data_IF_618133107300
#
_entry.id   IF_618133107300
#
_cell.length_a   1.000
_cell.length_b   1.000
_cell.length_c   1.000
_cell.angle_alpha   90.00
_cell.angle_beta   90.00
_cell.angle_gamma   90.00
#
_symmetry.space_group_name_H-M   'P 1'
#
loop_
_entity.id
_entity.type
_entity.pdbx_description
1 polymer ?
#
# COMPACT_ATOMS: atom_id res chain seq x y z
N UNK A 1 -68.90 -18.36 -2.09
CA UNK A 1 -68.09 -16.85 -2.68
C UNK A 1 -67.08 -17.11 -1.47
N UNK A 2 -66.15 -16.51 -1.76
CA UNK A 2 -64.89 -16.05 -0.83
C UNK A 2 -63.58 -16.79 -0.49
N UNK A 3 -62.55 -17.21 -1.55
CA UNK A 3 -61.61 -17.63 -1.24
C UNK A 3 -60.23 -17.07 -2.62
N UNK A 4 -60.27 -15.73 -2.52
CA UNK A 4 -59.72 -15.04 -3.34
C UNK A 4 -59.29 -13.63 -2.71
N UNK A 5 -59.45 -13.69 -1.47
CA UNK A 5 -58.54 -12.23 -1.08
C UNK A 5 -57.22 -12.72 0.20
N UNK A 6 -56.16 -13.95 -0.07
CA UNK A 6 -54.89 -13.77 0.56
C UNK A 6 -53.68 -13.92 -0.24
N UNK A 7 -54.09 -13.86 -1.70
CA UNK A 7 -52.80 -14.07 -2.33
C UNK A 7 -52.27 -12.74 -2.80
N UNK A 8 -52.53 -11.26 -2.59
CA UNK A 8 -52.11 -10.26 -2.33
C UNK A 8 -51.64 -9.19 -1.49
N UNK A 9 -51.61 -10.18 -0.13
CA UNK A 9 -51.17 -9.74 1.07
C UNK A 9 -49.94 -9.10 1.05
N UNK A 10 -49.13 -8.31 0.21
CA UNK A 10 -47.77 -7.51 0.46
C UNK A 10 -47.55 -7.18 1.24
N UNK A 11 -47.06 -7.08 2.65
CA UNK A 11 -46.57 -6.54 3.45
C UNK A 11 -46.38 -4.98 3.14
N UNK A 12 -47.56 -4.16 3.43
CA UNK A 12 -47.44 -2.52 3.74
C UNK A 12 -45.93 -2.29 4.46
N UNK A 13 -45.05 -1.75 3.75
CA UNK A 13 -44.19 -0.97 4.35
C UNK A 13 -44.72 -0.26 5.47
N UNK A 14 -43.95 -0.01 6.92
CA UNK A 14 -44.41 0.79 7.73
C UNK A 14 -43.93 2.63 7.14
N UNK A 15 -44.61 3.62 7.75
CA UNK A 15 -43.97 4.93 7.48
C UNK A 15 -42.15 5.07 7.91
N UNK A 16 -42.03 4.61 8.85
CA UNK A 16 -40.29 4.04 9.37
C UNK A 16 -39.69 3.30 8.16
N UNK A 17 -39.89 2.54 7.82
CA UNK A 17 -39.49 1.82 6.91
C UNK A 17 -39.28 2.34 5.41
N UNK A 18 -40.29 3.25 5.17
CA UNK A 18 -40.34 4.25 4.14
C UNK A 18 -39.29 5.07 4.12
N UNK A 19 -39.51 5.90 5.22
CA UNK A 19 -38.28 6.78 5.32
C UNK A 19 -37.00 6.11 5.82
N UNK A 20 -36.45 5.03 6.38
CA UNK A 20 -35.44 4.40 6.36
C UNK A 20 -34.73 4.48 4.97
N UNK A 21 -35.63 3.72 4.27
CA UNK A 21 -35.44 3.54 2.65
C UNK A 21 -34.88 4.71 1.84
N UNK A 22 -36.05 5.91 1.66
CA UNK A 22 -35.53 7.04 1.30
C UNK A 22 -34.21 7.67 1.45
N UNK A 23 -33.71 7.90 3.39
CA UNK A 23 -32.77 8.27 3.86
C UNK A 23 -31.15 7.33 3.46
N UNK A 24 -31.52 6.12 3.36
CA UNK A 24 -30.48 5.36 2.39
C UNK A 24 -30.16 5.22 1.09
N UNK A 25 -31.03 5.42 0.28
CA UNK A 25 -30.82 5.86 -0.99
C UNK A 25 -30.45 7.30 -1.51
N UNK A 26 -31.30 8.13 -0.52
CA UNK A 26 -30.51 9.24 -0.62
C UNK A 26 -28.93 9.89 -0.42
N UNK A 27 -28.65 8.97 0.58
CA UNK A 27 -26.96 8.97 1.34
C UNK A 27 -26.61 8.79 0.27
N UNK A 28 -26.60 7.29 -0.71
CA UNK A 28 -25.83 6.51 -1.65
C UNK A 28 -26.25 7.31 -2.79
N UNK A 29 -26.96 8.28 -3.27
CA UNK A 29 -26.77 8.81 -4.42
C UNK A 29 -25.82 10.02 -4.17
N UNK A 30 -26.42 11.10 -3.24
CA UNK A 30 -25.10 12.07 -2.42
C UNK A 30 -23.66 11.54 -2.18
N UNK A 31 -23.83 10.20 -1.73
CA UNK A 31 -21.82 9.81 -1.81
C UNK A 31 -21.55 9.12 -3.46
N UNK A 32 -22.38 9.19 -4.21
CA UNK A 32 -21.93 8.95 -5.57
C UNK A 32 -21.52 10.17 -6.36
N UNK A 33 -22.03 11.29 -6.03
CA UNK A 33 -21.99 12.50 -6.90
C UNK A 33 -20.53 13.50 -5.71
N UNK A 34 -20.27 12.69 -4.88
CA UNK A 34 -19.42 13.76 -4.03
C UNK A 34 -19.85 14.82 -2.57
N UNK A 35 -21.03 14.53 -2.79
CA UNK A 35 -21.87 15.48 -1.38
C UNK A 35 -21.77 14.66 -0.30
N UNK A 36 -20.63 14.81 0.59
CA UNK A 36 -20.02 13.97 1.27
C UNK A 36 -20.41 14.36 2.47
N UNK A 37 -21.35 15.70 3.26
CA UNK A 37 -22.08 15.69 4.27
C UNK A 37 -23.05 15.74 4.19
N UNK A 38 -23.91 15.60 3.17
CA UNK A 38 -25.46 15.14 2.83
C UNK A 38 -25.78 14.23 3.05
N UNK A 39 -24.69 13.03 2.30
CA UNK A 39 -24.77 11.72 2.58
C UNK A 39 -24.35 11.13 4.00
N UNK A 40 -23.82 11.84 4.47
CA UNK A 40 -23.34 11.51 6.06
C UNK A 40 -24.79 11.69 6.48
N UNK A 41 -25.35 13.07 6.96
CA UNK A 41 -26.41 13.27 7.20
C UNK A 41 -27.72 12.23 7.28
N UNK A 42 -27.73 11.56 6.04
CA UNK A 42 -28.82 10.60 5.43
C UNK A 42 -27.97 9.49 6.11
N UNK A 43 -27.64 9.16 6.01
CA UNK A 43 -26.98 7.69 6.70
C UNK A 43 -27.06 7.74 8.33
N UNK A 44 -26.74 9.18 9.13
CA UNK A 44 -26.84 8.99 10.23
C UNK A 44 -28.15 8.91 11.04
N UNK A 45 -29.19 9.56 9.81
CA UNK A 45 -30.87 9.48 10.10
C UNK A 45 -31.22 8.00 9.99
N UNK A 46 -30.77 7.33 8.75
CA UNK A 46 -31.24 6.52 8.26
C UNK A 46 -30.60 5.56 9.75
N UNK A 47 -29.83 5.51 9.99
CA UNK A 47 -28.92 4.69 11.14
C UNK A 47 -29.70 4.18 12.16
N UNK A 48 -30.18 5.45 12.68
CA UNK A 48 -30.74 5.88 14.00
C UNK A 48 -32.52 5.27 13.71
N UNK A 49 -32.66 5.28 12.43
CA UNK A 49 -34.14 4.16 12.67
C UNK A 49 -34.03 2.73 12.58
N UNK A 50 -32.94 2.53 11.63
CA UNK A 50 -32.83 0.90 11.60
C UNK A 50 -31.16 0.80 11.46
N UNK A 51 -30.82 -0.36 12.17
CA UNK A 51 -29.21 -0.33 12.53
C UNK A 51 -29.12 -1.63 11.29
N UNK A 52 -28.95 -1.17 10.06
CA UNK A 52 -28.57 -1.92 8.89
C UNK A 52 -27.27 -1.91 8.10
N UNK A 53 -26.71 -2.61 8.13
CA UNK A 53 -24.94 -3.07 8.19
C UNK A 53 -24.81 -2.78 6.51
N UNK A 54 -25.47 -2.36 5.62
CA UNK A 54 -25.13 -2.26 4.72
C UNK A 54 -24.97 -0.64 4.25
N UNK A 55 -26.19 0.25 5.15
CA UNK A 55 -26.11 1.11 5.62
C UNK A 55 -25.05 2.21 6.86
N UNK A 56 -24.81 1.39 7.24
CA UNK A 56 -23.40 1.47 8.34
C UNK A 56 -22.57 1.35 7.61
N UNK A 57 -22.35 0.78 6.56
CA UNK A 57 -21.07 0.40 5.74
C UNK A 57 -20.71 1.82 4.92
N UNK A 58 -21.58 2.20 4.69
CA UNK A 58 -21.90 3.25 3.87
C UNK A 58 -21.58 4.29 4.68
N UNK A 59 -21.75 4.26 5.43
CA UNK A 59 -22.06 5.51 7.09
C UNK A 59 -20.26 5.47 6.71
N UNK A 60 -19.80 4.67 7.39
CA UNK A 60 -18.49 4.65 7.48
C UNK A 60 -17.38 4.74 6.55
N UNK A 61 -17.50 4.64 5.68
CA UNK A 61 -17.17 4.48 4.26
C UNK A 61 -16.84 6.38 3.98
N UNK A 62 -17.95 6.82 4.39
CA UNK A 62 -18.54 8.26 4.57
C UNK A 62 -17.75 8.85 5.25
N UNK A 63 -17.49 8.34 6.20
CA UNK A 63 -16.69 9.15 7.44
C UNK A 63 -15.56 8.85 7.32
N UNK A 64 -14.94 7.77 6.68
CA UNK A 64 -13.28 7.76 6.26
C UNK A 64 -12.89 9.21 5.34
N UNK A 65 -14.08 9.01 4.53
CA UNK A 65 -13.74 10.13 3.20
C UNK A 65 -13.95 11.47 3.68
N UNK A 66 -14.67 11.90 4.88
CA UNK A 66 -14.51 12.77 5.27
C UNK A 66 -13.42 13.26 6.61
N UNK A 67 -12.70 12.25 6.77
CA UNK A 67 -11.15 12.67 7.61
C UNK A 67 -11.92 12.19 9.48
N UNK A 68 -12.95 11.59 9.32
CA UNK A 68 -13.77 11.45 10.62
C UNK A 68 -13.37 9.95 11.03
N UNK A 69 -12.10 9.69 11.44
CA UNK A 69 -11.70 8.37 11.57
C UNK A 69 -12.24 7.53 12.68
N UNK A 70 -12.11 8.19 13.84
CA UNK A 70 -12.73 7.94 14.87
C UNK A 70 -13.91 7.62 15.08
N UNK A 71 -14.68 8.54 14.66
CA UNK A 71 -16.54 8.04 13.86
C UNK A 71 -16.60 6.66 13.10
N UNK A 72 -16.07 6.45 12.46
CA UNK A 72 -15.59 5.31 11.62
C UNK A 72 -14.97 4.27 12.47
N UNK A 73 -14.43 4.05 13.45
CA UNK A 73 -14.26 3.32 13.99
C UNK A 73 -15.07 2.94 14.91
N UNK A 74 -15.69 3.87 15.93
CA UNK A 74 -17.12 3.51 16.62
C UNK A 74 -18.01 2.65 15.90
N UNK A 75 -18.53 2.80 14.69
CA UNK A 75 -19.17 2.54 13.88
C UNK A 75 -19.17 1.30 13.35
N UNK A 76 -17.68 0.79 13.19
CA UNK A 76 -17.48 -0.36 12.57
C UNK A 76 -16.88 -1.13 13.31
N UNK A 77 -17.04 -0.67 15.12
CA UNK A 77 -16.88 -1.98 16.39
C UNK A 77 -18.22 -2.16 16.76
N UNK A 78 -19.17 -0.97 16.24
CA UNK A 78 -20.55 -1.57 16.72
C UNK A 78 -21.28 -2.51 15.83
N UNK A 79 -20.67 -2.51 14.41
CA UNK A 79 -21.20 -3.49 13.38
C UNK A 79 -20.57 -4.67 13.84
N UNK A 80 -19.48 -4.98 14.52
CA UNK A 80 -18.76 -6.33 14.31
C UNK A 80 -19.52 -6.79 16.40
N UNK A 81 -20.17 -5.94 16.66
CA UNK A 81 -21.28 -6.13 17.96
C UNK A 81 -22.80 -7.07 17.23
N UNK A 82 -23.23 -6.42 16.27
CA UNK A 82 -24.44 -7.05 15.60
C UNK A 82 -24.29 -8.02 14.58
N UNK A 83 -22.93 -7.96 13.81
CA UNK A 83 -23.20 -9.07 13.03
C UNK A 83 -21.33 -9.72 13.19
N UNK A 84 -21.14 -10.38 14.61
CA UNK A 84 -20.21 -10.97 14.99
C UNK A 84 -19.91 -12.31 14.41
N UNK A 85 -20.71 -12.52 13.82
CA UNK A 85 -20.64 -14.29 12.70
C UNK A 85 -20.50 -14.01 11.15
N UNK A 86 -20.08 -12.37 10.69
CA UNK A 86 -19.55 -11.96 9.37
C UNK A 86 -18.37 -11.93 9.56
N UNK A 87 -17.58 -12.44 8.62
CA UNK A 87 -16.18 -12.04 8.43
C UNK A 87 -15.63 -10.34 7.91
N UNK A 88 -16.38 -10.13 6.57
CA UNK A 88 -16.42 -8.88 6.22
C UNK A 88 -16.48 -7.75 6.87
N UNK A 89 -17.21 -7.79 7.89
CA UNK A 89 -16.89 -6.85 9.28
C UNK A 89 -15.53 -6.83 9.88
N UNK A 90 -15.11 -7.73 10.17
CA UNK A 90 -13.59 -7.77 10.53
C UNK A 90 -12.77 -7.56 9.65
N UNK A 91 -13.07 -7.58 8.48
CA UNK A 91 -12.07 -7.04 7.47
C UNK A 91 -11.89 -5.79 7.02
N UNK A 92 -13.40 -5.28 7.07
CA UNK A 92 -13.58 -3.95 7.28
C UNK A 92 -13.03 -3.01 8.47
N UNK A 93 -13.27 -3.47 9.47
CA UNK A 93 -11.98 -3.03 10.73
C UNK A 93 -10.94 -3.11 10.93
N UNK A 94 -10.14 -4.11 10.35
CA UNK A 94 -8.54 -4.24 9.88
C UNK A 94 -8.17 -3.29 8.86
N UNK A 95 -8.81 -3.17 7.58
CA UNK A 95 -8.76 -2.01 6.76
C UNK A 95 -8.89 -0.45 7.53
N UNK A 96 -9.58 -0.27 8.44
CA UNK A 96 -9.47 1.28 9.19
C UNK A 96 -8.08 1.21 10.02
N UNK A 97 -7.96 0.30 10.67
CA UNK A 97 -6.97 0.05 11.60
C UNK A 97 -5.97 0.13 10.64
N UNK A 98 -5.66 -0.52 9.84
CA UNK A 98 -4.44 -0.40 8.52
C UNK A 98 -4.30 1.16 8.39
N UNK A 99 -5.31 2.34 8.09
CA UNK A 99 -5.21 3.27 7.87
C UNK A 99 -4.77 4.13 9.00
N UNK A 100 -4.92 3.61 10.10
CA UNK A 100 -4.76 4.83 11.27
C UNK A 100 -3.20 4.25 11.67
N UNK A 101 -2.82 3.18 10.89
CA UNK A 101 -1.62 2.74 11.63
C UNK A 101 -1.68 1.89 12.88
N UNK A 102 -3.10 1.18 13.27
CA UNK A 102 -3.01 0.57 14.25
C UNK A 102 -3.04 -0.81 14.07
N UNK A 103 -1.78 -1.41 14.14
CA UNK A 103 -1.51 -2.53 13.54
C UNK A 103 -2.10 -3.80 14.29
N UNK A 104 -1.87 -3.42 15.75
CA UNK A 104 -2.24 -4.59 16.75
C UNK A 104 -3.80 -4.49 16.39
N UNK A 105 -4.88 -3.51 16.42
CA UNK A 105 -5.95 -4.34 16.06
C UNK A 105 -6.43 -4.81 14.99
N UNK A 106 -5.49 -4.14 14.18
CA UNK A 106 -5.42 -4.68 12.71
C UNK A 106 -5.44 -6.42 12.68
N UNK A 107 -4.36 -7.34 13.40
CA UNK A 107 -4.28 -8.12 13.31
C UNK A 107 -5.04 -9.03 14.29
N UNK A 108 -5.67 -8.65 15.57
CA UNK A 108 -7.06 -9.15 15.98
C UNK A 108 -7.89 -8.95 15.34
N UNK A 109 -8.45 -7.95 14.53
CA UNK A 109 -9.31 -8.23 13.83
C UNK A 109 -9.61 -9.22 12.47
N UNK A 110 -7.95 -9.26 12.02
CA UNK A 110 -7.55 -10.46 11.20
C UNK A 110 -8.19 -11.69 11.43
N UNK A 111 -6.98 -11.75 12.55
CA UNK A 111 -7.80 -13.19 13.59
C UNK A 111 -8.80 -13.94 13.79
N UNK A 112 -9.99 -12.72 14.00
CA UNK A 112 -11.63 -12.58 14.02
C UNK A 112 -12.29 -13.30 12.66
N UNK A 113 -11.69 -12.56 11.82
CA UNK A 113 -12.23 -12.85 9.87
C UNK A 113 -12.19 -14.22 10.12
N UNK A 114 -10.76 -14.91 10.50
CA UNK A 114 -9.83 -16.21 10.04
C UNK A 114 -10.67 -17.23 11.07
N UNK A 115 -11.13 -16.67 12.17
CA UNK A 115 -11.51 -17.80 13.08
C UNK A 115 -12.99 -18.40 12.06
N UNK A 116 -13.86 -17.45 11.56
CA UNK A 116 -14.93 -17.36 10.92
C UNK A 116 -14.90 -17.71 9.57
N UNK A 117 -13.99 -17.44 8.80
CA UNK A 117 -13.83 -18.11 7.48
C UNK A 117 -11.97 -17.78 7.19
N UNK A 118 -11.19 -19.42 6.96
CA UNK A 118 -10.69 -19.53 7.03
C UNK A 118 -9.53 -19.80 5.54
N UNK A 119 -10.69 -19.57 4.87
CA UNK A 119 -10.56 -19.75 3.02
C UNK A 119 -10.05 -19.02 2.16
N UNK A 120 -10.43 -17.53 2.71
CA UNK A 120 -10.15 -16.08 2.49
C UNK A 120 -8.85 -15.53 2.23
N UNK A 121 -8.78 -15.95 0.73
CA UNK A 121 -7.03 -15.08 0.83
C UNK A 121 -6.67 -13.48 1.08
N UNK A 122 -7.92 -12.81 1.11
CA UNK A 122 -7.50 -11.51 0.95
C UNK A 122 -7.55 -11.36 2.77
N UNK A 123 -7.82 -11.90 3.38
CA UNK A 123 -7.80 -12.06 5.00
C UNK A 123 -6.41 -12.20 5.78
N UNK A 124 -5.93 -13.27 4.79
CA UNK A 124 -4.51 -13.64 5.15
C UNK A 124 -3.57 -12.31 4.57
N UNK A 125 -3.83 -11.60 3.55
CA UNK A 125 -2.92 -10.90 3.36
C UNK A 125 -2.77 -9.83 3.76
N UNK A 126 -4.20 -8.79 4.51
CA UNK A 126 -4.20 -8.12 5.81
C UNK A 126 -3.60 -8.42 6.88
N UNK A 127 -3.73 -9.65 6.95
CA UNK A 127 -3.15 -10.48 8.57
C UNK A 127 -1.40 -9.85 8.28
N UNK A 128 -0.68 -10.32 6.97
CA UNK A 128 0.46 -10.24 6.45
C UNK A 128 0.95 -8.82 6.20
N UNK A 129 -0.47 -7.63 6.04
CA UNK A 129 0.24 -5.93 6.36
C UNK A 129 0.55 -6.03 7.83
N UNK A 130 -0.40 -6.41 8.54
CA UNK A 130 -0.81 -6.13 10.19
C UNK A 130 1.03 -6.53 10.55
N UNK A 131 1.31 -8.19 10.76
CA UNK A 131 2.24 -8.35 10.37
C UNK A 131 3.54 -7.81 10.24
N UNK A 132 3.95 -6.83 8.75
CA UNK A 132 4.82 -5.91 8.23
C UNK A 132 5.03 -5.10 9.78
N UNK A 133 3.60 -4.32 9.79
CA UNK A 133 3.52 -3.45 10.77
C UNK A 133 4.02 -3.13 12.37
N UNK A 134 3.65 -4.46 12.28
CA UNK A 134 4.28 -4.87 13.81
C UNK A 134 5.55 -5.22 13.42
N UNK A 135 6.53 -5.02 12.48
CA UNK A 135 7.85 -5.89 12.43
C UNK A 135 8.03 -7.26 12.26
N UNK A 136 7.13 -7.91 12.47
CA UNK A 136 7.28 -9.52 12.17
C UNK A 136 7.35 -10.04 10.97
N UNK A 137 8.66 -10.08 10.35
CA UNK A 137 8.46 -10.67 8.98
C UNK A 137 8.24 -12.26 8.74
N UNK A 138 8.92 -12.62 9.41
CA UNK A 138 8.11 -13.92 9.35
C UNK A 138 6.97 -14.66 9.48
N UNK A 139 6.27 -13.97 10.42
CA UNK A 139 4.54 -14.11 10.81
C UNK A 139 3.89 -13.53 9.28
N UNK A 140 4.68 -12.12 8.38
CA UNK A 140 4.33 -12.00 7.60
C UNK A 140 3.97 -12.74 6.31
N UNK A 141 5.52 -13.30 5.79
CA UNK A 141 5.72 -14.66 5.37
C UNK A 141 4.77 -15.45 5.48
N UNK A 142 4.76 -16.41 6.63
CA UNK A 142 3.66 -17.91 6.92
C UNK A 142 2.13 -16.83 6.33
N UNK A 143 1.48 -15.93 6.32
CA UNK A 143 0.09 -15.32 6.28
C UNK A 143 0.00 -15.20 4.56
N UNK A 144 1.45 -14.83 4.19
CA UNK A 144 1.23 -14.91 2.62
C UNK A 144 1.27 -15.75 1.76
N UNK A 145 2.07 -17.18 2.23
CA UNK A 145 2.28 -18.02 2.10
C UNK A 145 1.02 -18.97 1.63
N UNK A 146 0.37 -19.05 2.98
CA UNK A 146 -1.58 -19.44 2.98
C UNK A 146 -2.00 -18.60 2.19
N UNK A 147 -2.04 -17.22 2.17
CA UNK A 147 -3.01 -16.20 0.65
C UNK A 147 -2.46 -16.70 -0.54
N UNK A 148 -1.35 -17.20 -0.75
CA UNK A 148 -0.78 -17.68 -2.23
C UNK A 148 -1.62 -19.21 -2.56
N UNK A 149 -1.19 -20.11 -1.95
CA UNK A 149 -1.90 -21.47 -0.98
C UNK A 149 -3.45 -20.98 -1.61
N UNK A 150 -4.11 -20.42 -1.14
CA UNK A 150 -5.62 -20.01 -1.25
C UNK A 150 -6.16 -19.05 -2.74
N UNK A 151 -5.43 -18.40 -3.21
CA UNK A 151 -4.80 -17.68 -4.70
C UNK A 151 -4.04 -18.18 -5.67
N UNK A 152 -3.11 -18.73 -6.15
CA UNK A 152 -2.15 -18.68 -7.23
C UNK A 152 -2.07 -17.92 -8.07
N UNK A 153 -2.61 -17.07 -8.19
CA UNK A 153 -3.12 -16.00 -9.08
C UNK A 153 -2.49 -14.27 -8.26
N UNK A 154 -2.55 -14.53 -6.82
CA UNK A 154 -2.30 -13.56 -5.78
C UNK A 154 -1.11 -12.73 -6.63
N UNK A 155 -1.05 -11.92 -7.07
CA UNK A 155 -0.16 -10.81 -7.33
C UNK A 155 0.56 -9.99 -6.32
N UNK A 156 -0.43 -9.58 -5.56
CA UNK A 156 -0.01 -8.65 -4.44
C UNK A 156 0.54 -9.46 -3.24
N UNK A 157 0.24 -10.68 -3.08
CA UNK A 157 0.91 -11.42 -1.77
C UNK A 157 2.14 -12.27 -2.31
N UNK A 158 2.85 -12.40 -3.37
CA UNK A 158 3.81 -12.84 -4.18
C UNK A 158 5.04 -11.29 -3.91
N UNK A 159 4.41 -10.25 -4.50
CA UNK A 159 5.61 -9.14 -4.38
C UNK A 159 5.70 -8.68 -3.13
N UNK A 160 4.63 -8.60 -1.76
CA UNK A 160 4.98 -8.61 -0.75
C UNK A 160 5.97 -9.70 -0.27
N UNK A 161 5.92 -10.93 -0.82
CA UNK A 161 6.50 -11.77 -0.04
C UNK A 161 7.98 -11.79 -0.74
N UNK A 162 7.88 -11.19 -1.66
CA UNK A 162 9.34 -10.75 -2.40
C UNK A 162 10.13 -10.16 -1.76
N UNK A 163 10.08 -9.01 -1.35
CA UNK A 163 10.35 -7.75 -0.54
C UNK A 163 10.50 -8.22 0.57
N UNK A 164 10.12 -8.66 1.56
CA UNK A 164 9.87 -9.65 2.72
C UNK A 164 11.22 -10.52 2.59
N UNK A 165 10.97 -11.63 1.72
CA UNK A 165 12.37 -12.56 1.82
C UNK A 165 13.61 -11.51 1.29
N UNK A 166 13.94 -10.49 0.34
CA UNK A 166 14.66 -9.96 0.17
C UNK A 166 15.57 -9.39 1.34
N UNK A 167 14.28 -8.28 1.86
CA UNK A 167 14.79 -7.79 3.10
C UNK A 167 15.47 -8.82 4.52
N UNK A 168 15.02 -9.90 4.23
CA UNK A 168 15.60 -11.08 5.31
C UNK A 168 16.86 -11.78 4.22
N UNK A 169 17.16 -11.44 3.36
CA UNK A 169 18.14 -12.22 2.86
C UNK A 169 18.17 -13.44 2.02
N UNK A 170 16.60 -13.53 2.14
CA UNK A 170 16.30 -14.83 1.74
C UNK A 170 16.44 -14.52 0.17
N UNK A 171 17.71 -14.47 -1.01
CA UNK A 171 17.38 -14.16 -1.80
C UNK A 171 17.55 -15.31 -2.97
N UNK A 172 17.48 -16.32 -2.85
CA UNK A 172 16.97 -17.66 -3.39
C UNK A 172 15.12 -17.96 -3.72
N UNK A 173 14.37 -17.70 -2.39
CA UNK A 173 12.92 -17.78 -1.78
C UNK A 173 12.37 -16.43 -2.43
N UNK A 174 13.17 -15.33 -2.28
CA UNK A 174 12.29 -13.99 -2.64
C UNK A 174 12.11 -14.52 -4.73
N UNK A 175 14.01 -14.64 -4.99
CA UNK A 175 14.12 -14.73 -6.76
C UNK A 175 12.64 -15.64 -7.28
N UNK A 176 12.27 -17.22 -6.17
CA UNK A 176 11.24 -17.76 -6.95
C UNK A 176 9.62 -17.00 -6.91
N UNK A 177 9.25 -16.40 -5.89
CA UNK A 177 8.17 -15.48 -6.24
C UNK A 177 8.39 -14.73 -7.56
N UNK A 178 9.48 -13.79 -7.71
CA UNK A 178 10.01 -13.06 -8.60
C UNK A 178 9.73 -13.37 -10.37
N UNK A 179 10.21 -14.84 -10.08
CA UNK A 179 9.74 -15.59 -11.40
C UNK A 179 7.98 -15.76 -11.88
N UNK A 180 7.48 -16.42 -10.99
CA UNK A 180 6.35 -16.11 -10.46
C UNK A 180 5.78 -14.97 -11.28
N UNK A 181 5.97 -14.04 -10.69
CA UNK A 181 5.58 -12.19 -10.89
C UNK A 181 5.65 -12.22 -12.53
N UNK A 182 6.88 -12.82 -12.71
CA UNK A 182 7.35 -12.61 -14.27
C UNK A 182 6.59 -13.42 -15.31
N UNK A 183 6.33 -14.63 -14.72
CA UNK A 183 5.60 -15.57 -15.60
C UNK A 183 4.44 -14.96 -15.82
N UNK A 184 3.68 -14.12 -15.15
CA UNK A 184 2.20 -14.03 -14.88
C UNK A 184 2.23 -12.50 -16.11
N UNK A 185 3.09 -11.59 -15.55
CA UNK A 185 3.69 -9.81 -15.97
C UNK A 185 4.46 -9.75 -16.76
N UNK A 186 5.16 -10.46 -18.11
CA UNK A 186 7.12 -10.17 -17.87
C UNK A 186 6.96 -8.40 -18.08
N UNK A 187 6.53 -8.26 -18.20
CA UNK A 187 6.98 -6.37 -18.14
C UNK A 187 6.42 -5.90 -16.16
N UNK A 188 6.18 -6.48 -15.71
CA UNK A 188 6.36 -6.06 -14.51
C UNK A 188 7.39 -5.00 -13.26
N UNK A 189 7.35 -3.80 -13.45
CA UNK A 189 8.65 -3.05 -13.51
C UNK A 189 9.04 -3.13 -11.98
N UNK A 190 8.12 -3.65 -10.49
CA UNK A 190 8.45 -3.52 -9.52
C UNK A 190 9.53 -5.24 -9.35
N UNK A 191 8.82 -6.45 -9.69
CA UNK A 191 9.30 -7.57 -10.08
C UNK A 191 11.24 -7.78 -10.90
N UNK A 192 10.96 -6.82 -12.08
CA UNK A 192 11.85 -6.14 -12.67
C UNK A 192 13.34 -5.63 -11.73
N UNK A 193 12.71 -4.77 -11.31
CA UNK A 193 13.68 -3.95 -10.58
C UNK A 193 13.66 -4.76 -9.45
N UNK A 194 13.21 -5.41 -8.54
CA UNK A 194 13.60 -6.21 -7.56
C UNK A 194 15.03 -7.59 -8.23
N UNK A 195 14.64 -7.92 -9.40
CA UNK A 195 15.28 -9.14 -9.82
C UNK A 195 16.84 -8.26 -10.06
N UNK A 196 16.85 -7.06 -10.35
CA UNK A 196 18.05 -6.45 -10.41
C UNK A 196 18.71 -5.90 -9.45
N UNK A 197 18.24 -5.64 -8.07
CA UNK A 197 18.70 -5.79 -7.14
C UNK A 197 19.28 -7.21 -6.80
N UNK A 198 18.72 -7.95 -7.19
CA UNK A 198 19.38 -9.33 -6.31
C UNK A 198 20.53 -9.64 -7.23
N UNK A 199 20.32 -9.21 -8.46
CA UNK A 199 21.16 -9.60 -9.70
C UNK A 199 23.01 -8.95 -9.03
N UNK A 200 22.43 -7.35 -8.93
CA UNK A 200 23.31 -6.62 -8.48
C UNK A 200 24.58 -7.33 -7.25
N UNK A 201 23.65 -7.51 -6.51
CA UNK A 201 24.12 -8.28 -5.07
C UNK A 201 24.67 -9.61 -5.13
N UNK A 202 24.39 -10.46 -6.05
CA UNK A 202 24.71 -11.65 -6.43
C UNK A 202 26.41 -11.48 -7.59
N UNK A 203 26.64 -10.17 -7.79
CA UNK A 203 27.78 -9.72 -8.58
C UNK A 203 27.47 -9.78 -9.92
N UNK A 204 25.92 -10.32 -10.61
CA UNK A 204 25.72 -10.01 -12.34
C UNK A 204 25.24 -8.94 -12.50
N UNK A 205 26.01 -7.60 -12.30
CA UNK A 205 25.64 -6.67 -12.27
C UNK A 205 25.54 -6.15 -13.85
N UNK A 206 25.97 -6.70 -14.81
CA UNK A 206 25.58 -6.28 -16.32
C UNK A 206 24.38 -6.51 -16.36
N UNK A 207 23.93 -7.98 -15.86
CA UNK A 207 22.12 -8.10 -16.39
C UNK A 207 21.10 -7.18 -15.50
N UNK A 208 21.91 -6.52 -14.29
CA UNK A 208 21.19 -5.52 -13.70
C UNK A 208 20.79 -4.45 -14.24
N UNK A 209 22.04 -4.15 -14.58
CA UNK A 209 21.73 -2.87 -15.74
C UNK A 209 21.09 -3.08 -16.81
N UNK A 210 21.49 -4.16 -17.65
CA UNK A 210 19.79 -4.75 -18.54
C UNK A 210 18.50 -4.59 -18.08
N UNK A 211 18.12 -4.97 -16.78
CA UNK A 211 16.55 -5.32 -16.10
C UNK A 211 16.36 -3.28 -16.34
N UNK A 212 17.09 -2.63 -15.44
CA UNK A 212 16.75 -1.52 -15.13
C UNK A 212 16.80 -0.97 -16.39
N UNK A 213 17.30 -0.95 -17.50
CA UNK A 213 17.02 -0.02 -18.75
C UNK A 213 16.24 -0.44 -19.37
N UNK A 214 15.49 -2.17 -18.93
CA UNK A 214 14.57 -2.49 -19.50
C UNK A 214 13.23 -1.79 -19.22
N UNK A 215 13.05 -1.53 -17.78
CA UNK A 215 12.16 -0.56 -17.16
C UNK A 215 12.18 0.60 -17.39
N UNK A 216 13.27 1.51 -17.80
CA UNK A 216 13.11 2.79 -18.27
C UNK A 216 12.81 2.83 -19.69
N UNK A 217 13.19 1.89 -20.85
CA UNK A 217 12.23 1.86 -21.86
C UNK A 217 10.40 1.87 -21.88
N UNK A 218 9.84 0.73 -21.19
CA UNK A 218 9.06 0.58 -20.49
C UNK A 218 8.13 1.69 -20.59
N UNK A 219 8.90 2.57 -18.83
CA UNK A 219 8.25 3.28 -18.27
C UNK A 219 9.72 4.67 -18.09
N UNK A 220 9.84 5.48 -18.67
CA UNK A 220 10.36 6.42 -19.00
C UNK A 220 10.49 7.41 -17.79
N UNK A 221 9.61 7.30 -16.53
CA UNK A 221 8.92 8.03 -15.52
C UNK A 221 9.03 7.21 -14.21
N UNK A 222 9.66 5.93 -14.36
CA UNK A 222 10.58 4.87 -13.07
C UNK A 222 11.09 6.06 -12.46
N UNK A 223 10.77 6.62 -11.19
CA UNK A 223 12.16 7.15 -10.44
C UNK A 223 12.67 6.09 -9.68
N UNK A 224 12.20 4.89 -9.42
CA UNK A 224 13.21 3.75 -8.92
C UNK A 224 13.71 3.23 -9.39
N UNK A 225 13.95 3.04 -11.07
CA UNK A 225 14.84 2.94 -11.78
C UNK A 225 16.15 3.97 -11.90
N UNK A 226 15.68 4.79 -12.28
CA UNK A 226 16.52 5.89 -11.95
C UNK A 226 17.48 5.91 -10.51
N UNK A 227 16.98 5.60 -9.59
CA UNK A 227 17.67 5.61 -8.36
C UNK A 227 18.67 4.09 -8.22
N UNK A 228 18.15 3.21 -9.07
CA UNK A 228 19.14 1.63 -9.05
C UNK A 228 20.06 2.18 -9.87
N UNK A 229 20.10 2.82 -11.11
CA UNK A 229 20.62 2.79 -12.18
C UNK A 229 21.81 3.74 -11.83
N UNK A 230 21.65 5.14 -11.12
CA UNK A 230 22.43 6.43 -10.38
C UNK A 230 23.01 5.64 -9.29
N UNK A 231 22.82 4.75 -8.37
CA UNK A 231 23.17 3.73 -7.28
C UNK A 231 24.09 2.72 -7.89
N UNK A 232 23.85 2.45 -8.81
CA UNK A 232 24.90 1.29 -9.68
C UNK A 232 26.22 2.06 -9.84
N UNK A 233 25.57 2.63 -10.63
CA UNK A 233 27.29 3.82 -11.17
C UNK A 233 28.11 4.51 -10.56
N UNK A 234 26.97 4.94 -9.07
CA UNK A 234 28.12 5.42 -7.88
C UNK A 234 29.19 3.90 -7.38
N UNK A 235 28.81 2.99 -7.13
CA UNK A 235 29.56 1.63 -6.66
C UNK A 235 30.26 1.63 -7.29
N UNK A 236 30.54 1.65 -8.46
CA UNK A 236 31.25 1.55 -9.85
C UNK A 236 32.37 2.97 -9.77
N UNK A 237 32.05 3.85 -9.02
CA UNK A 237 32.59 5.46 -9.36
C UNK A 237 32.68 6.02 -10.42
N UNK A 238 31.52 5.62 -11.25
CA UNK A 238 31.61 6.14 -12.68
C UNK A 238 30.36 6.86 -12.07
N UNK A 239 31.28 8.49 -11.64
CA UNK A 239 30.46 9.64 -11.28
C UNK A 239 29.91 10.14 -11.53
N UNK A 240 30.81 10.76 -13.31
CA UNK A 240 29.59 11.26 -13.98
C UNK A 240 28.94 10.79 -14.75
N UNK A 241 28.89 9.27 -15.00
CA UNK A 241 27.64 8.25 -15.59
C UNK A 241 26.08 8.32 -14.45
N UNK A 242 26.90 8.60 -12.91
CA UNK A 242 26.05 8.67 -12.17
C UNK A 242 24.98 9.96 -12.12
N UNK A 243 25.93 11.21 -12.33
CA UNK A 243 25.50 12.55 -12.09
C UNK A 243 24.55 12.91 -13.86
N UNK A 244 24.89 12.04 -14.79
CA UNK A 244 24.08 11.90 -15.84
C UNK A 244 22.33 11.29 -15.67
N UNK A 245 22.76 10.54 -14.81
CA UNK A 245 21.06 9.60 -14.93
C UNK A 245 20.32 10.50 -13.94
N UNK A 246 20.89 10.71 -12.87
CA UNK A 246 19.85 11.65 -11.76
C UNK A 246 19.69 13.27 -12.67
N UNK A 247 20.74 13.80 -13.28
CA UNK A 247 20.16 14.79 -14.48
C UNK A 247 19.21 14.34 -15.55
N UNK A 248 18.95 12.94 -16.11
CA UNK A 248 17.72 12.80 -17.16
C UNK A 248 16.66 12.70 -16.28
N UNK A 249 16.36 11.87 -15.16
CA UNK A 249 15.53 11.94 -13.77
C UNK A 249 14.74 13.01 -13.42
N UNK A 250 15.44 14.62 -13.09
CA UNK A 250 15.45 15.84 -12.70
C UNK A 250 14.87 16.31 -14.16
N UNK A 251 15.58 16.00 -15.49
CA UNK A 251 14.61 17.13 -17.04
C UNK A 251 13.06 15.94 -16.70
N UNK A 252 12.99 14.77 -16.28
CA UNK A 252 11.72 14.21 -16.35
C UNK A 252 11.04 15.24 -15.42
N UNK A 253 11.22 14.66 -13.73
CA UNK A 253 10.81 15.00 -12.59
C UNK A 253 11.29 15.71 -11.55
N UNK A 254 10.97 17.86 -12.29
CA UNK A 254 11.80 18.57 -11.55
C UNK A 254 11.77 18.63 -10.21
N UNK A 255 10.58 17.87 -9.41
CA UNK A 255 10.63 18.09 -8.07
C UNK A 255 10.94 16.59 -7.44
N UNK A 256 11.23 15.93 -8.28
CA UNK A 256 12.55 14.80 -7.25
C UNK A 256 12.91 14.84 -6.25
N UNK A 257 12.38 14.81 -5.25
CA UNK A 257 13.78 15.32 -4.16
C UNK A 257 14.86 14.62 -4.11
N UNK A 258 14.52 13.14 -4.24
CA UNK A 258 15.21 12.08 -3.79
C UNK A 258 16.58 12.00 -4.90
N UNK A 259 16.30 12.17 -5.69
CA UNK A 259 17.00 12.49 -7.13
C UNK A 259 18.33 13.70 -7.09
N UNK A 260 17.77 14.91 -6.39
CA UNK A 260 18.65 15.17 -5.84
C UNK A 260 19.43 15.19 -4.84
N UNK A 261 18.67 14.48 -3.71
CA UNK A 261 19.25 14.38 -2.88
C UNK A 261 20.49 13.28 -3.32
N UNK A 262 20.77 12.13 -4.29
CA UNK A 262 21.71 11.18 -4.28
C UNK A 262 22.39 11.74 -5.21
N UNK A 263 22.00 12.59 -5.84
CA UNK A 263 23.11 13.70 -7.06
C UNK A 263 24.06 14.42 -6.06
N UNK A 264 23.52 14.78 -5.40
CA UNK A 264 24.26 15.89 -4.22
C UNK A 264 25.30 14.74 -3.71
N UNK A 265 25.03 13.62 -2.96
CA UNK A 265 25.89 12.59 -2.72
C UNK A 265 27.18 12.43 -3.16
N UNK A 266 26.50 12.00 -4.75
CA UNK A 266 27.73 11.99 -6.42
C UNK A 266 28.70 12.69 -5.80
N UNK A 267 28.15 14.19 -6.34
CA UNK A 267 29.10 15.13 -6.19
C UNK A 267 29.94 15.14 -5.32
N UNK A 268 29.09 14.85 -4.34
CA UNK A 268 30.31 15.45 -2.74
C UNK A 268 31.54 14.19 -3.14
N UNK A 269 30.97 12.88 -3.20
CA UNK A 269 31.87 11.89 -3.43
C UNK A 269 33.07 12.41 -4.81
N UNK A 270 32.59 12.87 -5.60
CA UNK A 270 33.63 12.92 -6.66
C UNK A 270 34.57 14.64 -6.57
N UNK A 271 34.01 15.07 -5.44
CA UNK A 271 34.94 16.16 -4.59
C UNK A 271 34.05 17.69 -4.73
N UNK A 272 33.41 17.55 -6.40
CA UNK A 272 32.42 19.16 -5.81
C UNK A 272 31.23 19.09 -4.75
N UNK A 273 32.04 19.65 -3.82
CA UNK A 273 31.18 20.45 -2.49
C UNK A 273 30.01 21.56 -2.56
N UNK A 274 30.09 22.25 -3.78
CA UNK A 274 29.38 23.15 -3.84
C UNK A 274 28.14 23.14 -4.53
N UNK A 275 28.51 21.92 -5.68
CA UNK A 275 27.06 21.52 -6.49
C UNK A 275 25.98 20.49 -5.27
N UNK A 276 26.99 19.28 -4.59
CA UNK A 276 26.48 18.91 -3.72
C UNK A 276 25.57 19.69 -2.63
N UNK A 277 26.10 21.06 -1.55
CA UNK A 277 25.18 21.80 -1.23
C UNK A 277 23.76 22.47 -1.69
N UNK A 278 24.30 22.75 -3.25
CA UNK A 278 23.21 23.28 -3.67
C UNK A 278 21.79 22.24 -4.05
N UNK A 279 22.66 20.97 -4.42
CA UNK A 279 21.38 19.76 -4.56
C UNK A 279 20.62 19.53 -3.61
N UNK A 280 21.43 19.14 -2.09
CA UNK A 280 20.87 19.09 -0.82
C UNK A 280 20.11 20.21 -0.73
N UNK A 281 20.44 21.44 -0.70
CA UNK A 281 18.96 22.42 -0.47
C UNK A 281 18.14 22.27 -0.98
N UNK A 282 18.36 21.80 -2.62
CA UNK A 282 16.57 21.96 -3.34
C UNK A 282 16.24 20.36 -2.62
N UNK A 283 17.02 19.12 -2.63
CA UNK A 283 15.98 18.55 -1.88
C UNK A 283 15.24 18.36 -0.38
N UNK A 284 15.80 19.41 0.22
CA UNK A 284 15.38 19.47 1.38
C UNK A 284 13.86 20.62 1.61
N UNK A 285 14.14 21.97 0.36
CA UNK A 285 12.91 22.35 -0.23
C UNK A 285 12.25 21.60 -0.77
N UNK A 286 11.80 20.55 -1.30
CA UNK A 286 11.07 19.73 -1.88
C UNK A 286 10.61 19.12 -1.04
N UNK A 287 10.88 18.40 0.17
CA UNK A 287 10.58 16.81 1.09
C UNK A 287 11.20 18.00 2.13
N UNK A 288 10.52 18.57 3.03
CA UNK A 288 11.07 19.50 4.27
C UNK A 288 11.27 18.30 5.61
N UNK A 289 10.12 16.98 5.41
CA UNK A 289 9.75 16.36 6.64
C UNK A 289 11.00 15.44 6.34
N UNK A 290 12.13 15.27 5.37
CA UNK A 290 13.18 14.50 5.39
C UNK A 290 14.20 15.18 5.23
N UNK A 291 14.55 16.37 5.88
CA UNK A 291 15.16 17.38 6.41
C UNK A 291 16.35 17.04 7.36
N UNK A 292 15.52 16.35 8.70
CA UNK A 292 16.12 15.86 9.70
C UNK A 292 16.74 14.36 8.95
N UNK A 293 17.26 13.54 8.56
CA UNK A 293 17.95 12.88 7.55
C UNK A 293 18.83 12.81 6.86
N UNK A 294 18.67 14.40 6.29
CA UNK A 294 20.24 14.92 5.15
C UNK A 294 20.61 16.12 6.51
N UNK A 295 20.51 15.80 8.19
CA UNK A 295 21.33 17.26 8.87
C UNK A 295 22.53 16.31 9.33
N UNK A 296 23.50 16.15 8.82
CA UNK A 296 24.99 16.54 9.48
C UNK A 296 25.22 14.70 9.87
N UNK A 297 24.46 13.85 9.76
CA UNK A 297 25.28 12.39 9.49
C UNK A 297 26.00 11.61 8.51
N UNK A 298 26.26 12.96 7.73
CA UNK A 298 26.70 12.32 6.77
C UNK A 298 28.70 11.66 7.04
N UNK A 299 29.55 11.76 8.23
CA UNK A 299 30.30 11.63 8.91
C UNK A 299 30.93 9.94 8.91
N UNK A 300 29.64 9.25 8.50
CA UNK A 300 29.71 7.55 8.51
C UNK A 300 29.77 6.63 6.93
N UNK A 301 30.70 7.71 6.21
CA UNK A 301 30.65 6.52 4.88
C UNK A 301 31.00 5.19 5.16
N UNK A 302 32.02 4.93 6.16
CA UNK A 302 32.48 3.88 6.50
C UNK A 302 31.45 3.05 7.39
N UNK A 303 30.93 3.28 7.58
CA UNK A 303 29.99 1.93 8.43
C UNK A 303 28.52 1.70 7.36
N UNK A 304 28.12 2.83 6.32
CA UNK A 304 27.63 2.30 4.93
C UNK A 304 28.04 1.14 4.33
N UNK A 305 29.62 0.96 4.38
CA UNK A 305 29.65 -0.58 3.35
C UNK A 305 28.77 -2.22 3.49
N UNK A 306 27.86 -1.99 4.46
CA UNK A 306 26.76 -3.02 4.41
C UNK A 306 25.73 -2.75 3.97
N UNK A 307 25.25 -1.59 3.68
CA UNK A 307 24.01 -1.73 2.67
C UNK A 307 24.03 -2.25 1.36
N UNK A 308 23.70 -3.02 1.29
CA UNK A 308 23.27 -3.58 -0.32
C UNK A 308 22.68 -2.97 -1.15
N UNK A 309 23.02 -2.44 -2.31
CA UNK A 309 22.14 -1.46 -3.29
C UNK A 309 20.93 -1.66 -2.89
#
# INVERSE_FOLDING_TARGET
>A
MGIFSSLFGGNKKTEEEKNFDILKYDGIRAMRIGKLTYALKCFEEATAIQEDLETMQHQANTYIRVNRMDDARQLMNRMTEIASDQPLVFQSLASLCYMQEDYKGMDEACRKALTLNDQDPATYFLSAKAAVGLSNGIQAIAMLTKAIMLNEEFVEAYQMRAEILWTMRQAKDANEDIEKLLSMNPEDENALLLKGEILAVSGEEEKALELINQVLALNPFSEKAYLLKGSYFLAKQAFDKAIEVYDEALEINPNFAQAYHERGRVKLAKGDKQGSMEDMKRAIELSPENGANINGEYNNYEQQKNIPF
#
